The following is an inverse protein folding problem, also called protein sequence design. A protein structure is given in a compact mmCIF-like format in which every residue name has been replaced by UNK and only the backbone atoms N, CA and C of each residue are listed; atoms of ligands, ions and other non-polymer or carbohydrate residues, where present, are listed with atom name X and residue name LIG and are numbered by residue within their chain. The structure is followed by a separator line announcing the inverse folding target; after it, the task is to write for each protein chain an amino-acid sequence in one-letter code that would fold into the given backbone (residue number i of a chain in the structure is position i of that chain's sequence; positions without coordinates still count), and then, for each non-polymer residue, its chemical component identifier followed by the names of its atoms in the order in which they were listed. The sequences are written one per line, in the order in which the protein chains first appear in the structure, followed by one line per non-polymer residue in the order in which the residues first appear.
data_IF_729972098101
#
_entry.id   IF_729972098101
#
_cell.length_a   1.000
_cell.length_b   1.000
_cell.length_c   1.000
_cell.angle_alpha   90.00
_cell.angle_beta   90.00
_cell.angle_gamma   90.00
#
_symmetry.space_group_name_H-M   'P 1'
#
loop_
_entity.id
_entity.type
_entity.pdbx_description
1 polymer ?
#
# COMPACT_ATOMS: atom_id res chain seq x y z
N UNK A 1 26.11 6.77 7.09
CA UNK A 1 25.56 6.15 5.74
C UNK A 1 25.50 5.15 5.17
N UNK A 2 24.68 4.16 4.67
CA UNK A 2 25.25 3.49 3.49
C UNK A 2 24.80 4.60 2.60
N UNK A 3 25.52 4.21 1.44
CA UNK A 3 25.52 4.45 0.06
C UNK A 3 25.69 3.20 -1.06
N UNK A 4 25.95 2.10 -0.71
CA UNK A 4 25.99 1.60 -2.29
C UNK A 4 24.48 1.16 -2.64
N UNK A 5 24.48 0.68 -3.63
CA UNK A 5 23.70 0.60 -4.66
C UNK A 5 23.75 -1.25 -4.52
N UNK A 6 22.71 -1.72 -4.66
CA UNK A 6 22.42 -3.14 -4.62
C UNK A 6 21.91 -3.50 -6.05
N UNK A 7 21.02 -4.91 -6.15
CA UNK A 7 20.20 -5.35 -7.26
C UNK A 7 18.94 -4.13 -7.89
N UNK A 8 18.55 -3.57 -6.99
CA UNK A 8 17.68 -2.49 -7.20
C UNK A 8 18.26 -1.47 -6.87
N UNK A 9 18.00 -0.06 -8.00
CA UNK A 9 18.22 1.28 -8.14
C UNK A 9 18.16 1.86 -6.81
N UNK A 10 18.99 2.33 -5.38
CA UNK A 10 18.58 3.24 -4.71
C UNK A 10 18.92 4.45 -4.16
N UNK A 11 17.50 4.92 -4.22
CA UNK A 11 17.99 6.53 -4.26
C UNK A 11 18.35 6.87 -2.37
N UNK A 12 19.11 7.42 -1.69
CA UNK A 12 19.63 7.92 -0.53
C UNK A 12 19.48 9.07 -0.35
N UNK A 13 18.93 9.26 0.84
CA UNK A 13 18.58 10.90 0.92
C UNK A 13 19.75 11.18 2.39
N UNK A 14 20.84 11.77 2.04
CA UNK A 14 21.40 12.37 2.91
C UNK A 14 21.28 13.97 3.42
N UNK A 15 20.07 14.00 3.90
CA UNK A 15 19.83 15.06 4.80
C UNK A 15 19.02 15.76 4.40
N UNK A 16 17.89 15.89 3.55
CA UNK A 16 17.16 17.03 2.84
C UNK A 16 16.63 17.13 1.78
N UNK A 17 17.20 16.20 1.05
CA UNK A 17 16.99 15.44 -0.51
C UNK A 17 15.47 16.35 -1.11
N UNK A 18 15.07 16.82 -1.88
CA UNK A 18 13.66 17.55 -2.27
C UNK A 18 13.96 17.43 -3.85
N UNK A 19 14.32 16.72 -4.93
CA UNK A 19 14.55 16.65 -6.01
C UNK A 19 13.18 17.78 -6.62
N UNK A 20 13.63 17.78 -8.05
CA UNK A 20 12.44 17.99 -9.06
C UNK A 20 12.00 17.41 -9.19
N UNK A 21 10.22 17.19 -9.42
CA UNK A 21 9.94 15.76 -9.93
C UNK A 21 8.68 16.19 -10.93
N UNK A 22 7.86 16.00 -11.91
CA UNK A 22 6.91 16.02 -12.50
C UNK A 22 5.18 15.86 -11.86
N UNK A 23 5.29 16.64 -10.88
CA UNK A 23 3.87 16.36 -10.36
C UNK A 23 2.87 16.74 -10.54
N UNK A 24 2.73 18.23 -11.21
CA UNK A 24 1.80 18.35 -12.26
C UNK A 24 1.05 17.51 -13.45
N UNK A 25 1.49 16.44 -13.45
CA UNK A 25 1.69 14.81 -15.14
C UNK A 25 1.25 13.85 -13.89
N UNK A 26 1.20 13.87 -12.07
CA UNK A 26 1.19 12.59 -11.50
C UNK A 26 -0.51 12.80 -10.33
N UNK A 27 -0.92 11.87 -11.21
CA UNK A 27 -2.12 11.35 -9.23
C UNK A 27 -1.94 11.09 -8.57
N UNK A 28 -2.06 11.39 -7.48
CA UNK A 28 -1.99 10.61 -5.61
C UNK A 28 -3.12 9.94 -5.42
N UNK A 29 -2.71 9.08 -5.35
CA UNK A 29 -4.12 8.50 -4.82
C UNK A 29 -3.54 8.01 -3.11
N UNK A 30 -4.96 8.52 -2.36
CA UNK A 30 -5.03 8.42 -0.89
C UNK A 30 -6.18 7.80 -0.41
N UNK A 31 -5.74 6.35 -0.30
CA UNK A 31 -6.87 5.58 0.51
C UNK A 31 -7.46 5.75 1.88
N UNK A 32 -9.00 6.03 1.82
CA UNK A 32 -9.19 6.20 3.09
C UNK A 32 -10.60 5.17 3.59
N UNK A 33 -10.66 5.47 4.76
CA UNK A 33 -11.56 4.42 5.34
C UNK A 33 -12.51 5.18 6.23
N UNK A 34 -13.38 5.26 6.85
CA UNK A 34 -14.33 6.25 8.08
C UNK A 34 -13.24 6.29 9.38
N UNK A 35 -12.57 5.64 9.65
CA UNK A 35 -11.55 5.62 10.47
C UNK A 35 -10.41 6.51 10.37
N UNK A 36 -10.45 7.13 9.50
CA UNK A 36 -9.38 8.25 8.96
C UNK A 36 -10.07 9.94 8.70
N UNK A 37 -11.24 9.86 8.81
CA UNK A 37 -12.22 11.16 8.93
C UNK A 37 -11.51 12.11 10.54
N UNK A 38 -11.46 12.87 9.34
CA UNK A 38 -10.45 14.47 10.01
C UNK A 38 -9.78 13.58 11.14
N UNK A 39 -8.59 13.29 10.78
CA UNK A 39 -7.65 12.93 11.87
C UNK A 39 -6.50 13.80 11.38
N UNK A 40 -5.80 14.18 12.57
CA UNK A 40 -4.25 14.69 12.28
C UNK A 40 -3.22 14.27 10.92
N UNK A 41 -3.19 13.01 10.89
CA UNK A 41 -2.79 12.66 10.10
C UNK A 41 -3.28 13.05 8.57
N UNK A 42 -4.28 12.74 8.35
CA UNK A 42 -4.87 12.94 6.91
C UNK A 42 -5.18 14.36 6.68
N UNK A 43 -5.29 15.16 7.62
CA UNK A 43 -5.08 16.69 7.21
C UNK A 43 -4.20 16.99 7.25
N UNK A 44 -2.71 16.67 7.67
CA UNK A 44 -1.61 16.68 7.08
C UNK A 44 -0.91 16.14 5.60
N UNK A 45 -1.64 14.91 5.33
CA UNK A 45 -1.62 14.63 4.25
C UNK A 45 -1.88 15.66 3.03
N UNK A 46 -3.21 16.00 3.15
CA UNK A 46 -3.60 16.37 2.47
C UNK A 46 -3.27 17.98 2.26
N UNK A 47 -3.01 18.85 3.26
CA UNK A 47 -2.25 19.80 3.59
C UNK A 47 -0.87 19.70 2.75
N UNK A 48 -0.38 18.90 2.68
CA UNK A 48 1.05 18.98 1.99
C UNK A 48 0.67 18.59 0.61
N UNK A 49 -0.32 17.92 -0.22
CA UNK A 49 -0.74 17.69 -0.88
C UNK A 49 -0.88 19.11 -1.97
N UNK A 50 -1.63 20.54 -1.49
CA UNK A 50 -1.75 21.53 -2.03
C UNK A 50 -0.35 21.99 -2.16
N UNK A 51 0.44 21.58 -1.52
CA UNK A 51 1.63 22.51 -1.45
C UNK A 51 2.82 21.34 -2.89
N UNK A 52 2.67 20.27 -3.42
CA UNK A 52 2.96 19.13 -4.09
C UNK A 52 2.35 19.99 -5.30
N UNK A 53 1.12 19.92 -5.46
CA UNK A 53 0.78 20.68 -6.79
C UNK A 53 0.91 19.69 -7.83
N UNK A 54 -0.07 18.38 -7.24
CA UNK A 54 -0.63 17.30 -8.34
C UNK A 54 -1.27 17.68 -9.38
N UNK A 55 -1.83 16.72 -10.81
CA UNK A 55 -2.50 16.90 -11.14
C UNK A 55 -3.96 17.11 -10.80
N UNK A 56 -3.86 15.28 -9.72
CA UNK A 56 -5.14 15.02 -8.88
C UNK A 56 -4.71 14.51 -8.12
N UNK A 57 -5.59 14.36 -6.94
CA UNK A 57 -5.69 13.48 -5.66
C UNK A 57 -6.80 12.26 -6.02
N UNK A 58 -6.63 11.40 -6.22
CA UNK A 58 -7.49 10.35 -5.84
C UNK A 58 -7.94 9.98 -4.35
N UNK A 59 -8.90 9.97 -4.36
CA UNK A 59 -9.39 9.00 -2.69
C UNK A 59 -10.52 7.85 -3.05
N UNK A 60 -10.10 6.76 -2.91
CA UNK A 60 -10.90 5.62 -2.94
C UNK A 60 -11.61 5.47 -1.61
N UNK A 61 -12.66 5.96 -1.35
CA UNK A 61 -13.29 6.51 0.12
C UNK A 61 -14.06 4.49 0.31
N UNK A 62 -13.76 4.05 1.53
CA UNK A 62 -14.63 3.03 2.02
C UNK A 62 -14.94 3.61 3.43
N UNK A 63 -16.36 3.67 3.13
CA UNK A 63 -17.13 4.48 4.16
C UNK A 63 -18.79 3.88 4.01
N UNK A 64 -19.35 3.79 5.19
CA UNK A 64 -21.03 3.79 5.15
C UNK A 64 -21.35 4.97 4.76
N UNK A 65 -22.77 4.55 3.45
CA UNK A 65 -23.37 5.70 2.77
C UNK A 65 -23.52 7.26 3.96
N UNK A 66 -23.91 7.02 5.19
CA UNK A 66 -24.36 7.92 5.88
C UNK A 66 -23.30 9.00 6.28
N UNK A 67 -21.77 8.63 6.10
CA UNK A 67 -20.77 8.70 6.44
C UNK A 67 -19.93 10.02 4.86
N UNK A 68 -20.01 9.80 4.12
CA UNK A 68 -20.04 9.88 2.54
C UNK A 68 -19.97 11.39 2.42
N UNK A 69 -21.28 12.01 2.84
CA UNK A 69 -21.18 13.55 2.68
C UNK A 69 -20.33 14.31 3.49
N UNK A 70 -19.89 13.96 4.62
CA UNK A 70 -19.04 14.43 5.94
C UNK A 70 -17.67 14.25 4.96
N UNK A 71 -17.37 13.52 4.65
CA UNK A 71 -16.09 12.83 3.85
C UNK A 71 -15.49 13.76 2.69
N UNK A 72 -17.02 14.03 1.91
CA UNK A 72 -16.75 15.24 0.73
C UNK A 72 -16.64 16.10 1.19
N UNK A 73 -17.50 17.19 2.31
CA UNK A 73 -17.44 17.96 2.45
C UNK A 73 -16.10 18.68 2.72
N UNK A 74 -15.53 17.51 4.18
CA UNK A 74 -14.29 17.94 4.39
C UNK A 74 -13.07 17.93 3.33
N UNK A 75 -13.30 16.74 2.22
CA UNK A 75 -12.21 17.22 1.17
C UNK A 75 -12.04 18.04 0.40
N UNK A 76 -13.31 18.55 0.45
CA UNK A 76 -13.60 19.77 -0.44
C UNK A 76 -12.78 21.41 0.53
N UNK A 77 -12.29 21.45 1.41
CA UNK A 77 -11.86 22.57 1.86
C UNK A 77 -10.24 22.52 1.89
N UNK A 78 -9.59 21.83 1.41
CA UNK A 78 -8.36 21.45 0.71
C UNK A 78 -8.53 22.29 -0.76
N UNK A 79 -7.50 22.91 -0.98
CA UNK A 79 -7.14 23.59 -1.94
C UNK A 79 -6.38 22.50 -3.07
N UNK A 80 -6.61 21.40 -3.86
CA UNK A 80 -6.16 20.57 -4.11
C UNK A 80 -7.02 19.73 -5.57
N UNK A 81 -6.79 19.68 -6.44
CA UNK A 81 -8.12 18.89 -7.78
C UNK A 81 -7.72 17.15 -7.20
N UNK A 82 -9.33 17.03 -6.60
CA UNK A 82 -9.95 15.97 -6.10
C UNK A 82 -10.99 15.26 -6.39
N UNK A 83 -11.03 13.89 -6.71
CA UNK A 83 -11.83 12.90 -7.41
C UNK A 83 -11.90 11.92 -5.69
N UNK A 84 -13.27 12.11 -5.23
CA UNK A 84 -14.15 11.09 -4.49
C UNK A 84 -14.56 9.91 -5.09
N UNK A 85 -14.01 8.77 -4.76
CA UNK A 85 -14.09 7.60 -5.37
C UNK A 85 -14.50 6.42 -4.54
N UNK A 86 -16.65 7.13 -4.30
CA UNK A 86 -16.61 5.99 -2.82
C UNK A 86 -17.17 4.18 -3.46
N UNK A 87 -15.83 3.88 -3.10
CA UNK A 87 -15.81 1.89 -3.53
C UNK A 87 -16.98 1.46 -3.16
N UNK A 88 -17.81 1.69 -2.19
CA UNK A 88 -18.97 0.83 -1.59
C UNK A 88 -20.20 1.80 -2.24
N UNK A 89 -19.75 2.60 -3.07
CA UNK A 89 -21.19 3.11 -4.20
C UNK A 89 -22.54 2.41 -4.66
N UNK A 90 -23.51 1.96 -4.60
CA UNK A 90 -24.00 1.26 -5.22
C UNK A 90 -24.24 1.33 -6.59
N UNK A 91 -23.86 2.45 -7.92
CA UNK A 91 -23.23 2.29 -8.96
C UNK A 91 -22.17 1.22 -9.12
N UNK A 92 -21.20 1.58 -8.03
CA UNK A 92 -20.08 1.32 -8.62
C UNK A 92 -20.00 -0.34 -8.29
N UNK A 93 -20.44 -0.54 -7.20
CA UNK A 93 -20.84 -2.29 -6.46
C UNK A 93 -21.63 -2.78 -8.18
N UNK A 94 -22.84 -1.93 -8.71
CA UNK A 94 -23.18 -2.29 -9.90
C UNK A 94 -22.36 -2.79 -10.76
N UNK A 95 -21.65 -2.00 -11.27
CA UNK A 95 -20.45 -2.08 -12.24
C UNK A 95 -19.68 -3.28 -12.53
N UNK A 96 -18.76 -3.89 -11.21
CA UNK A 96 -18.24 -4.33 -10.40
C UNK A 96 -18.85 -6.10 -11.22
N UNK A 97 -20.32 -6.06 -10.50
CA UNK A 97 -21.28 -7.29 -11.01
C UNK A 97 -20.94 -7.21 -12.13
N UNK A 98 -21.83 -6.17 -13.33
CA UNK A 98 -21.46 -6.82 -13.96
C UNK A 98 -20.63 -6.91 -15.13
N UNK A 99 -19.30 -6.79 -14.60
CA UNK A 99 -18.14 -6.84 -15.05
C UNK A 99 -17.52 -8.23 -14.88
N UNK A 100 -18.39 -9.09 -13.88
CA UNK A 100 -17.77 -10.23 -12.98
C UNK A 100 -16.28 -10.00 -11.86
N UNK A 101 -16.56 -8.94 -11.74
CA UNK A 101 -15.36 -8.76 -10.85
C UNK A 101 -16.05 -8.06 -9.51
N UNK A 102 -17.59 -8.74 -9.34
CA UNK A 102 -17.92 -9.02 -7.20
C UNK A 102 -16.78 -9.82 -6.92
N UNK A 103 -16.92 -9.29 -5.45
CA UNK A 103 -16.26 -10.19 -4.52
C UNK A 103 -15.80 -9.69 -3.29
N UNK A 104 -14.82 -10.01 -2.53
CA UNK A 104 -14.62 -9.52 -0.96
C UNK A 104 -14.27 -7.67 -1.39
N UNK A 105 -14.35 -7.22 -0.41
CA UNK A 105 -14.35 -5.90 -0.36
C UNK A 105 -12.65 -6.14 0.71
N UNK A 106 -11.76 -4.65 0.47
CA UNK A 106 -10.81 -4.39 0.88
C UNK A 106 -9.65 -3.64 0.16
N UNK A 107 -9.03 -2.96 1.04
CA UNK A 107 -7.70 -1.58 0.51
C UNK A 107 -7.31 -1.83 -1.04
N UNK A 108 -6.91 -3.37 -1.00
CA UNK A 108 -6.68 -3.56 -2.40
C UNK A 108 -7.48 -3.63 -3.16
N UNK A 109 -8.44 -3.84 -3.18
CA UNK A 109 -10.02 -3.55 -4.07
C UNK A 109 -9.61 -1.83 -4.01
N UNK A 110 -9.96 -1.27 -3.54
CA UNK A 110 -10.16 0.24 -3.50
C UNK A 110 -9.06 1.01 -3.81
N UNK A 111 -7.67 0.47 -3.74
CA UNK A 111 -6.68 0.83 -4.50
C UNK A 111 -6.95 0.55 -6.17
N UNK A 112 -6.93 -0.56 -6.13
CA UNK A 112 -7.22 -0.96 -7.74
C UNK A 112 -8.53 -0.38 -8.57
N UNK A 113 -9.85 0.13 -7.48
CA UNK A 113 -10.43 1.18 -8.56
C UNK A 113 -9.87 2.37 -8.73
N UNK A 114 -8.82 3.08 -7.76
CA UNK A 114 -8.35 4.28 -7.75
C UNK A 114 -7.52 4.22 -9.54
N UNK A 115 -6.78 2.97 -9.24
CA UNK A 115 -5.47 3.30 -10.11
C UNK A 115 -5.74 3.19 -11.59
N UNK A 116 -6.92 2.63 -11.95
CA UNK A 116 -8.30 3.36 -13.41
C UNK A 116 -8.06 4.37 -13.28
N UNK A 117 -8.82 4.91 -12.06
CA UNK A 117 -9.21 6.56 -12.46
C UNK A 117 -7.61 7.02 -12.67
N UNK A 118 -6.66 6.93 -12.02
CA UNK A 118 -5.01 7.88 -11.59
C UNK A 118 -4.20 7.68 -13.03
N UNK A 119 -4.75 6.50 -13.41
CA UNK A 119 -3.46 6.11 -14.55
C UNK A 119 -4.15 7.06 -15.98
N UNK A 120 -5.33 7.91 -15.81
CA UNK A 120 -5.50 9.01 -16.85
C UNK A 120 -4.33 9.80 -16.88
N UNK A 121 -3.36 10.30 -15.92
CA UNK A 121 -2.26 10.90 -15.83
C UNK A 121 -1.03 10.48 -16.29
N UNK A 122 -0.26 10.81 -15.90
CA UNK A 122 1.41 9.71 -16.74
C UNK A 122 1.97 9.54 -15.58
N UNK A 123 1.94 9.77 -14.06
CA UNK A 123 2.59 8.94 -12.86
C UNK A 123 1.12 8.58 -11.75
N UNK A 124 1.63 7.98 -11.35
CA UNK A 124 0.47 7.11 -10.20
C UNK A 124 1.87 6.85 -8.61
N UNK A 125 1.26 8.06 -8.08
CA UNK A 125 1.65 7.60 -6.82
C UNK A 125 0.89 7.42 -5.34
N UNK A 126 1.07 6.49 -4.97
CA UNK A 126 0.25 5.81 -3.55
C UNK A 126 0.69 6.07 -2.44
N UNK A 127 0.22 6.67 -1.49
CA UNK A 127 0.49 7.11 -0.07
C UNK A 127 -0.80 6.37 0.99
N UNK A 128 -0.38 6.34 1.88
CA UNK A 128 -1.66 5.88 3.23
C UNK A 128 -1.71 7.45 3.45
N UNK A 129 -3.10 7.63 3.88
CA UNK A 129 -3.74 8.64 4.39
C UNK A 129 -3.08 8.74 6.38
N UNK A 130 -2.46 7.69 6.61
CA UNK A 130 -2.33 7.46 8.35
C UNK A 130 -1.07 7.77 8.56
N UNK A 131 -0.02 8.36 7.80
CA UNK A 131 1.23 8.88 8.36
C UNK A 131 1.67 10.45 8.73
N UNK A 132 1.73 10.90 10.09
CA UNK A 132 2.07 11.79 11.16
C UNK A 132 3.01 12.81 10.41
N UNK A 133 4.36 12.35 9.96
CA UNK A 133 5.50 12.65 9.31
C UNK A 133 5.54 12.93 7.72
N UNK A 134 4.16 12.77 7.19
CA UNK A 134 3.94 12.88 6.07
C UNK A 134 4.91 14.73 5.31
N UNK A 135 5.80 14.75 4.36
CA UNK A 135 6.17 16.01 3.64
C UNK A 135 6.03 15.97 2.31
N UNK A 136 5.38 17.19 1.42
CA UNK A 136 5.44 17.52 0.12
C UNK A 136 6.94 16.73 -0.61
N UNK A 137 7.66 17.20 0.00
CA UNK A 137 9.22 16.31 -0.59
C UNK A 137 8.84 14.25 -0.69
N UNK A 138 8.24 14.08 -0.38
CA UNK A 138 7.66 12.40 -0.13
C UNK A 138 7.71 11.87 -1.76
N UNK A 139 6.29 12.71 -2.16
CA UNK A 139 5.85 12.74 -3.45
C UNK A 139 6.73 12.98 -4.03
N UNK A 140 7.46 13.94 -4.61
CA UNK A 140 8.59 14.10 -5.31
C UNK A 140 9.81 13.00 -5.25
N UNK A 141 10.15 12.43 -4.03
CA UNK A 141 10.83 11.67 -4.03
C UNK A 141 10.79 10.31 -4.67
N UNK A 142 9.36 9.93 -4.53
CA UNK A 142 8.51 8.78 -5.28
C UNK A 142 8.96 8.78 -6.89
N UNK A 143 8.31 10.17 -7.22
CA UNK A 143 8.42 10.53 -8.70
C UNK A 143 9.30 10.40 -9.78
N UNK A 144 10.80 10.80 -8.68
CA UNK A 144 11.93 11.27 -9.18
C UNK A 144 12.84 10.19 -9.82
N UNK A 145 12.48 8.67 -9.66
CA UNK A 145 13.16 8.09 -10.55
C UNK A 145 12.24 7.61 -11.44
N UNK A 146 10.98 7.81 -11.99
CA UNK A 146 10.01 7.74 -13.18
C UNK A 146 10.75 8.74 -13.81
N UNK A 147 10.49 10.06 -13.52
CA UNK A 147 11.37 11.33 -14.54
C UNK A 147 12.30 10.89 -15.16
N UNK A 148 13.32 9.75 -14.45
CA UNK A 148 14.87 9.38 -14.93
C UNK A 148 14.70 7.85 -15.70
N UNK A 149 13.59 7.57 -15.94
CA UNK A 149 13.20 6.26 -17.05
C UNK A 149 13.29 4.86 -16.28
N UNK A 150 13.17 4.70 -14.90
CA UNK A 150 12.53 3.66 -13.88
C UNK A 150 11.12 4.40 -14.07
N UNK A 151 10.35 2.51 -14.21
CA UNK A 151 8.86 2.20 -14.32
C UNK A 151 7.97 2.18 -12.97
N UNK A 152 8.65 1.68 -11.80
CA UNK A 152 8.10 1.81 -10.59
C UNK A 152 9.30 2.17 -9.34
N UNK A 153 8.64 2.70 -8.25
CA UNK A 153 9.55 3.64 -7.21
C UNK A 153 8.94 2.92 -6.33
N UNK A 154 9.45 2.52 -4.88
CA UNK A 154 9.32 2.25 -3.87
C UNK A 154 10.05 3.02 -2.50
N UNK A 155 9.07 3.45 -1.71
CA UNK A 155 9.52 3.70 -0.45
C UNK A 155 10.42 2.92 0.18
N UNK A 156 11.17 3.29 0.97
CA UNK A 156 11.84 2.32 2.32
C UNK A 156 12.39 3.56 3.31
N UNK A 157 11.68 3.34 4.15
CA UNK A 157 12.34 4.22 5.74
C UNK A 157 12.12 3.48 7.16
N UNK A 158 13.25 4.01 8.55
CA UNK A 158 13.09 3.45 9.27
C UNK A 158 11.77 3.31 10.22
N UNK A 159 11.07 2.77 10.80
CA UNK A 159 9.96 2.69 11.70
C UNK A 159 10.64 2.25 13.19
N UNK A 160 11.27 3.19 13.43
CA UNK A 160 11.66 3.13 14.94
C UNK A 160 11.11 4.49 15.57
N UNK A 161 10.47 4.26 16.70
CA UNK A 161 9.73 5.14 17.75
C UNK A 161 9.31 4.81 19.30
N UNK A 162 9.09 5.23 20.08
CA UNK A 162 8.27 5.17 21.50
C UNK A 162 9.95 3.78 22.03
N UNK A 163 11.10 4.04 21.86
CA UNK A 163 12.12 3.53 22.62
C UNK A 163 12.42 1.95 21.85
N UNK A 164 11.52 1.45 20.39
CA UNK A 164 10.93 0.50 19.92
C UNK A 164 11.40 -0.03 17.99
N UNK A 165 11.64 -0.97 18.42
CA UNK A 165 11.93 -1.45 16.70
C UNK A 165 10.24 -2.06 16.17
N UNK A 166 9.85 -1.21 14.90
CA UNK A 166 8.13 -1.64 14.64
C UNK A 166 8.33 -2.35 12.90
N UNK A 167 7.39 -2.57 12.70
CA UNK A 167 7.46 -3.45 11.45
C UNK A 167 7.69 -4.77 11.67
N UNK A 168 7.15 -5.69 12.72
CA UNK A 168 7.26 -6.83 13.07
C UNK A 168 6.47 -7.83 11.64
N UNK A 169 5.55 -7.86 11.10
CA UNK A 169 5.33 -8.63 9.72
C UNK A 169 6.67 -8.62 8.52
N UNK A 170 7.05 -7.46 8.45
CA UNK A 170 8.38 -7.24 7.51
C UNK A 170 9.24 -7.94 8.09
N UNK A 171 9.61 -7.15 9.51
CA UNK A 171 11.03 -7.69 9.70
C UNK A 171 11.20 -9.33 10.33
N UNK A 172 10.24 -9.98 10.88
CA UNK A 172 9.57 -11.01 11.28
C UNK A 172 9.25 -11.99 10.16
N UNK A 173 8.74 -12.33 9.45
CA UNK A 173 7.88 -12.89 9.03
C UNK A 173 8.64 -12.66 6.94
N UNK A 174 8.30 -11.32 6.02
CA UNK A 174 8.52 -11.49 4.98
C UNK A 174 10.42 -11.50 4.28
N UNK A 175 11.14 -10.90 5.59
CA UNK A 175 12.18 -10.78 5.44
C UNK A 175 13.32 -12.19 5.45
N UNK A 176 12.60 -13.13 6.59
CA UNK A 176 13.40 -14.14 6.96
C UNK A 176 12.21 -15.36 5.66
N UNK A 177 11.51 -15.13 5.08
CA UNK A 177 10.96 -16.11 4.37
C UNK A 177 11.55 -15.96 2.99
N UNK A 178 11.71 -14.45 2.33
CA UNK A 178 12.54 -14.55 1.46
C UNK A 178 13.80 -15.06 1.58
N UNK A 179 14.41 -15.09 2.40
CA UNK A 179 15.59 -15.18 3.07
C UNK A 179 16.23 -16.99 2.28
N UNK A 180 15.20 -17.46 3.32
CA UNK A 180 14.50 -19.18 3.47
C UNK A 180 13.88 -19.44 1.51
N UNK A 181 13.41 -18.65 1.17
CA UNK A 181 13.42 -19.09 -0.42
C UNK A 181 14.52 -18.88 -1.07
N UNK A 182 15.49 -17.90 -0.82
CA UNK A 182 16.75 -17.69 -1.34
C UNK A 182 17.65 -18.42 -0.82
N UNK A 183 17.78 -19.09 0.16
CA UNK A 183 18.34 -20.02 0.47
C UNK A 183 18.79 -21.53 -0.56
N UNK A 184 17.16 -21.87 -0.83
CA UNK A 184 16.89 -22.82 -1.81
C UNK A 184 17.20 -22.74 -3.15
N UNK A 185 16.81 -21.65 -3.92
CA UNK A 185 16.73 -21.22 -5.09
C UNK A 185 17.22 -19.62 -5.43
N UNK A 186 17.56 -20.16 -6.80
CA UNK A 186 18.68 -19.05 -7.56
C UNK A 186 18.22 -18.58 -8.24
N UNK A 187 17.04 -17.32 -8.07
CA UNK A 187 16.29 -17.04 -9.33
C UNK A 187 15.83 -15.42 -8.95
N UNK A 188 15.74 -14.84 -9.70
CA UNK A 188 15.66 -13.25 -10.27
C UNK A 188 14.44 -12.77 -9.55
N UNK A 189 13.69 -13.23 -9.11
CA UNK A 189 11.90 -12.61 -8.55
C UNK A 189 12.90 -12.92 -7.25
N UNK A 190 13.29 -13.73 -6.05
CA UNK A 190 13.69 -13.82 -5.28
C UNK A 190 14.77 -12.42 -4.70
N UNK A 191 15.63 -12.68 -5.56
CA UNK A 191 17.01 -11.43 -5.69
C UNK A 191 15.89 -9.99 -5.98
N UNK A 192 14.63 -10.24 -6.73
CA UNK A 192 14.36 -8.78 -6.37
C UNK A 192 13.56 -8.69 -5.79
N UNK A 193 13.02 -9.28 -5.34
CA UNK A 193 11.84 -9.34 -3.71
C UNK A 193 12.56 -8.82 -2.55
N UNK A 194 13.98 -9.69 -2.25
CA UNK A 194 14.91 -9.05 -1.13
C UNK A 194 15.78 -8.19 -1.13
N UNK A 195 15.06 -7.35 -2.37
CA UNK A 195 16.50 -5.81 -2.58
C UNK A 195 15.76 -4.94 -1.92
N UNK A 196 14.50 -5.08 -1.50
CA UNK A 196 13.63 -3.65 -0.95
C UNK A 196 13.73 -3.81 0.27
N UNK A 197 14.43 -2.70 1.07
CA UNK A 197 14.51 -2.41 2.65
C UNK A 197 13.28 -2.21 3.29
N UNK A 198 12.56 -2.09 2.66
CA UNK A 198 11.48 -1.91 3.40
C UNK A 198 10.16 -2.18 2.12
N UNK A 199 9.71 -3.84 1.85
CA UNK A 199 8.96 -4.33 0.64
C UNK A 199 7.18 -4.25 1.25
N UNK A 200 7.14 -3.71 2.31
CA UNK A 200 5.58 -3.52 2.79
C UNK A 200 5.64 -2.01 3.29
N UNK A 201 6.25 -1.00 2.39
CA UNK A 201 5.75 0.04 2.66
C UNK A 201 4.39 0.31 1.48
N UNK A 202 3.58 0.83 2.15
CA UNK A 202 2.31 1.55 1.65
C UNK A 202 2.84 2.10 0.17
N UNK A 203 3.71 3.22 0.52
CA UNK A 203 3.90 4.24 -0.45
C UNK A 203 5.11 3.86 -1.71
N UNK A 204 4.49 4.26 -2.80
CA UNK A 204 5.05 3.82 -3.93
C UNK A 204 4.57 4.61 -5.09
N UNK A 205 5.59 4.66 -6.15
CA UNK A 205 4.97 5.42 -7.46
C UNK A 205 5.24 4.30 -8.78
N UNK A 206 4.56 4.77 -9.76
CA UNK A 206 4.33 4.07 -11.18
C UNK A 206 3.89 4.71 -12.20
N UNK A 207 4.67 4.43 -13.57
CA UNK A 207 3.86 4.75 -14.64
C UNK A 207 2.68 4.68 -14.77
N UNK A 208 1.91 4.85 -15.57
CA UNK A 208 -0.05 4.57 -15.78
C UNK A 208 0.24 3.21 -16.61
N UNK A 209 1.15 3.16 -17.26
CA UNK A 209 1.46 1.87 -18.15
C UNK A 209 1.29 0.78 -17.02
N UNK A 210 2.09 0.92 -16.20
CA UNK A 210 2.64 -0.06 -15.05
C UNK A 210 1.25 -0.23 -13.88
N UNK A 211 1.04 0.75 -13.68
CA UNK A 211 -0.54 1.02 -13.06
C UNK A 211 -1.66 0.04 -13.86
N UNK A 212 -1.88 0.08 -15.06
CA UNK A 212 -2.97 -0.32 -15.79
C UNK A 212 -2.47 -1.68 -15.74
N UNK A 213 -1.47 -2.37 -15.85
CA UNK A 213 -1.19 -3.76 -15.89
C UNK A 213 -0.72 -4.52 -14.90
N UNK A 214 -1.33 -4.06 -13.51
CA UNK A 214 -0.92 -4.74 -12.27
C UNK A 214 -2.63 -5.44 -12.21
N UNK A 215 -2.02 -6.91 -11.89
CA UNK A 215 -2.94 -7.77 -10.74
C UNK A 215 -3.15 -7.41 -9.29
N UNK A 216 -4.71 -7.23 -8.89
CA UNK A 216 -4.24 -6.49 -7.59
C UNK A 216 -4.66 -7.25 -6.63
N UNK A 217 -4.39 -7.78 -5.59
CA UNK A 217 -4.81 -8.49 -4.29
C UNK A 217 -5.93 -7.56 -3.89
N UNK A 218 -7.15 -8.51 -3.29
CA UNK A 218 -8.37 -7.44 -3.31
C UNK A 218 -7.59 -6.98 -1.19
N UNK A 219 -7.66 -7.68 -0.72
CA UNK A 219 -7.51 -7.45 0.79
C UNK A 219 -5.47 -7.53 1.17
N UNK A 220 -5.51 -8.16 2.08
CA UNK A 220 -3.67 -7.68 2.34
C UNK A 220 -2.64 -8.11 1.74
N UNK A 221 -1.51 -8.41 1.51
CA UNK A 221 -0.49 -8.49 0.32
C UNK A 221 -0.57 -7.65 -0.36
N UNK A 222 -1.39 -6.32 -0.85
CA UNK A 222 -1.35 -5.24 -1.97
C UNK A 222 -0.08 -5.32 -2.51
N UNK A 223 0.89 -4.73 -1.14
CA UNK A 223 2.31 -3.98 -1.27
C UNK A 223 3.33 -5.22 -2.10
N UNK A 224 3.20 -6.44 -1.09
CA UNK A 224 4.23 -7.45 -2.04
C UNK A 224 3.92 -8.11 -3.24
N UNK A 225 2.05 -7.97 -3.73
CA UNK A 225 1.76 -8.49 -5.13
C UNK A 225 1.90 -7.13 -5.89
N UNK A 226 2.01 -6.05 -5.66
CA UNK A 226 2.66 -4.69 -6.45
C UNK A 226 3.98 -4.92 -6.35
N UNK A 227 4.80 -5.83 -5.72
CA UNK A 227 6.27 -5.89 -6.29
C UNK A 227 6.38 -7.07 -6.63
N UNK A 228 5.42 -8.07 -6.67
CA UNK A 228 5.60 -8.82 -7.82
C UNK A 228 5.14 -9.08 -8.92
N UNK A 229 3.91 -7.76 -9.63
CA UNK A 229 3.93 -7.30 -10.74
C UNK A 229 4.87 -6.25 -11.10
N UNK A 230 5.42 -5.77 -10.55
CA UNK A 230 6.46 -4.61 -10.57
C UNK A 230 7.43 -5.47 -11.63
N UNK A 231 7.60 -6.57 -10.53
CA UNK A 231 9.15 -7.36 -11.32
C UNK A 231 8.60 -8.49 -12.62
N UNK A 232 7.45 -8.75 -12.50
CA UNK A 232 6.58 -9.14 -13.98
C UNK A 232 6.50 -7.93 -15.00
N UNK A 233 6.05 -6.63 -14.69
CA UNK A 233 6.50 -5.61 -15.63
C UNK A 233 7.41 -5.26 -16.22
N UNK A 234 7.82 -4.40 -15.41
CA UNK A 234 9.29 -3.70 -15.47
C UNK A 234 10.81 -4.34 -15.30
N UNK A 235 10.59 -5.30 -14.57
CA UNK A 235 11.77 -6.24 -14.23
C UNK A 235 12.43 -5.89 -13.07
N UNK A 236 13.75 -5.78 -12.77
CA UNK A 236 14.81 -5.13 -11.90
C UNK A 236 14.98 -4.37 -11.86
N UNK A 237 15.81 -3.64 -13.82
CA UNK A 237 16.12 -2.47 -14.12
C UNK A 237 15.22 -1.23 -13.86
N UNK A 238 13.99 -2.07 -14.09
CA UNK A 238 12.84 -1.09 -14.51
C UNK A 238 12.43 -0.26 -12.75
N UNK A 239 12.91 -0.77 -11.84
CA UNK A 239 12.73 -0.59 -10.26
C UNK A 239 13.69 0.24 -9.49
N UNK A 240 13.10 1.14 -8.88
CA UNK A 240 13.98 1.76 -7.23
C UNK A 240 13.45 1.89 -6.46
N UNK A 241 14.14 2.09 -5.14
CA UNK A 241 13.77 2.03 -3.96
C UNK A 241 14.24 3.62 -3.83
N UNK A 242 13.14 4.61 -2.89
CA UNK A 242 13.57 5.92 -2.53
C UNK A 242 13.99 6.04 -1.22
N UNK A 243 14.52 6.76 -0.31
CA UNK A 243 14.61 6.84 1.50
C UNK A 243 13.94 7.65 1.47
N UNK A 244 12.84 7.37 2.23
CA UNK A 244 11.92 8.58 2.79
C UNK A 244 12.35 9.32 4.19
N UNK A 245 13.48 8.57 4.80
CA UNK A 245 13.89 8.93 6.06
C UNK A 245 12.85 8.07 7.28
N UNK A 246 12.41 8.65 8.01
CA UNK A 246 11.88 8.61 9.72
C UNK A 246 10.31 8.44 8.70
N UNK A 247 9.82 7.82 9.11
CA UNK A 247 8.04 7.45 9.20
C UNK A 247 6.87 7.19 10.28
N UNK A 248 6.76 7.75 10.96
CA UNK A 248 5.63 7.48 11.92
C UNK A 248 4.44 7.37 11.58
N UNK A 249 3.66 6.36 11.65
CA UNK A 249 2.68 6.20 11.61
C UNK A 249 1.43 6.29 12.81
N UNK A 250 0.18 7.02 12.51
CA UNK A 250 -0.73 6.22 13.81
C UNK A 250 -0.71 4.84 13.81
N UNK A 251 0.03 4.73 15.67
CA UNK A 251 0.14 3.89 16.23
C UNK A 251 -1.41 3.30 16.95
N UNK A 252 -2.40 3.16 15.83
CA UNK A 252 -3.50 2.24 16.05
C UNK A 252 -3.67 0.61 16.00
N UNK A 253 -3.37 0.00 17.44
CA UNK A 253 -2.88 -1.48 17.48
C UNK A 253 -3.79 -2.14 16.65
N UNK A 254 -2.87 -3.11 15.68
CA UNK A 254 -3.39 -3.72 14.93
C UNK A 254 -3.46 -5.18 16.32
N UNK A 255 -4.79 -5.41 15.90
CA UNK A 255 -5.57 -6.04 17.23
C UNK A 255 -5.04 -7.47 17.50
N UNK A 256 -4.03 -7.38 18.67
CA UNK A 256 -3.11 -8.48 19.05
C UNK A 256 -2.86 -9.44 18.35
N UNK A 257 -2.16 -10.68 18.46
CA UNK A 257 -1.77 -11.79 17.81
C UNK A 257 -2.69 -12.38 16.02
N UNK A 258 -3.97 -12.32 16.56
CA UNK A 258 -5.03 -12.64 15.74
C UNK A 258 -4.68 -11.59 14.36
N UNK A 259 -4.79 -10.37 14.36
CA UNK A 259 -4.74 -9.44 13.54
C UNK A 259 -3.54 -9.26 12.29
N UNK A 260 -2.31 -10.01 13.39
CA UNK A 260 -0.99 -9.89 12.61
C UNK A 260 -0.79 -11.46 11.58
N UNK A 261 -1.72 -12.60 12.25
CA UNK A 261 -1.61 -13.92 11.28
C UNK A 261 -2.67 -13.89 10.57
N UNK A 262 -3.72 -12.92 10.67
CA UNK A 262 -4.48 -12.55 9.45
C UNK A 262 -3.95 -11.98 8.07
N UNK A 263 -2.88 -11.43 8.44
CA UNK A 263 -2.41 -10.37 7.63
C UNK A 263 -0.89 -11.21 7.02
N UNK A 264 -0.22 -11.82 7.86
CA UNK A 264 0.59 -13.05 7.26
C UNK A 264 0.39 -13.78 6.52
N UNK A 265 -0.96 -14.60 6.68
CA UNK A 265 -1.87 -15.59 5.65
C UNK A 265 -1.53 -14.65 4.34
N UNK A 266 -2.26 -13.15 4.18
CA UNK A 266 -2.52 -12.53 2.91
C UNK A 266 -1.33 -12.35 2.50
N UNK A 267 0.06 -11.53 2.77
CA UNK A 267 1.42 -11.63 2.57
C UNK A 267 2.04 -12.82 2.40
N UNK A 268 1.68 -14.25 2.70
CA UNK A 268 2.86 -14.95 2.52
C UNK A 268 1.67 -15.99 0.78
N UNK A 269 0.58 -15.61 0.88
CA UNK A 269 0.12 -16.23 -0.14
C UNK A 269 0.33 -14.93 -1.30
N UNK A 270 0.30 -13.68 -1.55
CA UNK A 270 0.97 -12.63 -2.38
C UNK A 270 2.20 -13.16 -2.75
N UNK A 271 3.18 -13.83 -1.64
CA UNK A 271 4.89 -13.59 -2.11
C UNK A 271 4.56 -15.06 -2.85
N UNK A 272 3.70 -15.87 -1.99
CA UNK A 272 3.86 -17.48 -2.97
C UNK A 272 3.49 -17.41 -4.33
N UNK A 273 2.44 -16.39 -4.51
CA UNK A 273 1.56 -16.77 -5.93
C UNK A 273 2.93 -15.71 -6.81
N UNK A 274 3.79 -14.39 -6.44
CA UNK A 274 5.07 -13.42 -7.36
C UNK A 274 5.68 -14.58 -7.51
N UNK A 275 6.26 -15.60 -6.60
CA UNK A 275 6.84 -16.49 -6.92
C UNK A 275 6.52 -17.56 -7.87
N UNK A 276 5.89 -18.25 -7.38
CA UNK A 276 5.07 -19.23 -8.20
C UNK A 276 4.66 -19.13 -9.62
N UNK A 277 4.05 -17.22 -9.99
CA UNK A 277 3.79 -16.80 -11.60
C UNK A 277 5.67 -16.96 -12.34
N UNK A 278 6.32 -16.83 -11.57
CA UNK A 278 7.93 -16.23 -11.91
C UNK A 278 8.52 -17.66 -12.14
N UNK A 279 7.86 -19.17 -12.06
CA UNK A 279 8.04 -20.33 -12.08
C UNK A 279 9.33 -20.93 -10.84
N UNK A 280 8.93 -20.46 -10.07
CA UNK A 280 9.75 -21.23 -8.75
C UNK A 280 8.74 -22.11 -8.02
N UNK A 281 9.00 -23.45 -7.89
CA UNK A 281 8.58 -24.62 -7.31
C UNK A 281 8.77 -24.24 -5.96
N UNK A 282 7.90 -24.37 -4.88
CA UNK A 282 7.94 -24.29 -3.86
C UNK A 282 7.17 -25.50 -2.65
N UNK A 283 8.47 -26.02 -2.18
CA UNK A 283 8.46 -27.01 -0.62
C UNK A 283 8.09 -26.23 0.35
N UNK A 284 6.82 -26.36 0.68
CA UNK A 284 5.72 -25.60 1.81
C UNK A 284 6.35 -26.15 2.91
N UNK A 285 6.61 -27.31 3.15
CA UNK A 285 6.52 -28.53 4.35
C UNK A 285 8.62 -27.90 4.54
N UNK A 286 8.86 -28.05 3.61
CA UNK A 286 10.40 -27.92 4.27
C UNK A 286 10.70 -26.28 3.87
N UNK A 287 10.24 -25.28 3.58
CA UNK A 287 10.10 -24.16 3.91
C UNK A 287 10.32 -23.70 5.12
N UNK A 288 8.80 -23.86 5.81
CA UNK A 288 8.30 -23.57 6.96
C UNK A 288 9.37 -23.74 7.95
N UNK A 289 10.29 -24.96 7.84
CA UNK A 289 11.63 -25.36 8.65
C UNK A 289 12.35 -23.99 8.47
N UNK A 290 12.96 -23.84 7.39
CA UNK A 290 13.79 -22.85 6.73
C UNK A 290 13.92 -21.42 7.77
N UNK A 291 12.48 -21.18 7.22
CA UNK A 291 11.55 -19.87 7.79
C UNK A 291 11.87 -20.14 9.14
N UNK A 292 11.83 -20.70 10.13
CA UNK A 292 12.14 -20.47 11.29
C UNK A 292 13.60 -20.16 12.00
N UNK A 293 14.49 -21.11 11.00
CA UNK A 293 15.69 -20.87 10.89
C UNK A 293 16.34 -19.40 10.56
N UNK A 294 15.91 -19.31 9.42
CA UNK A 294 16.48 -18.04 8.89
C UNK A 294 15.84 -17.00 10.18
N UNK A 295 14.38 -16.88 10.68
CA UNK A 295 13.81 -16.07 11.81
C UNK A 295 14.72 -15.45 13.07
N UNK A 296 15.02 -17.16 13.17
CA UNK A 296 15.82 -16.97 14.80
C UNK A 296 17.06 -16.20 14.52
N UNK A 297 17.72 -16.11 13.32
CA UNK A 297 18.58 -15.55 12.99
C UNK A 297 18.46 -13.95 12.86
N UNK A 298 17.63 -13.53 12.10
CA UNK A 298 16.98 -11.78 12.29
C UNK A 298 16.78 -11.21 13.67
N UNK A 299 15.83 -12.64 14.40
CA UNK A 299 15.39 -12.19 16.26
C UNK A 299 17.07 -11.88 16.94
N UNK A 300 18.00 -12.79 16.30
CA UNK A 300 19.04 -12.23 17.13
C UNK A 300 20.13 -11.10 16.69
N UNK A 301 19.47 -10.69 15.22
CA UNK A 301 20.51 -9.73 14.60
C UNK A 301 19.63 -8.41 15.03
N UNK A 302 18.15 -8.43 15.04
CA UNK A 302 17.38 -7.69 15.82
C UNK A 302 17.42 -6.76 17.12
N UNK A 303 17.64 -8.11 17.89
CA UNK A 303 18.04 -7.82 19.44
C UNK A 303 19.25 -7.29 19.37
N UNK A 304 20.54 -7.97 18.42
CA UNK A 304 21.95 -6.57 18.81
C UNK A 304 21.82 -5.02 18.34
N UNK A 305 21.11 -5.05 17.11
CA UNK A 305 20.93 -3.85 17.00
C UNK A 305 20.12 -2.67 17.80
N UNK A 306 18.93 -3.30 18.12
CA UNK A 306 18.20 -2.74 19.52
C UNK A 306 18.58 -2.37 21.03
N UNK A 307 19.82 -3.41 21.12
CA UNK A 307 20.68 -3.04 22.14
C UNK A 307 21.59 -1.81 21.78
N UNK A 308 22.37 -1.80 21.11
CA UNK A 308 23.49 -1.34 20.33
C UNK A 308 22.87 0.20 20.33
N UNK A 309 21.34 0.32 20.31
CA UNK A 309 20.63 1.78 19.91
C UNK A 309 19.79 1.84 21.40
N UNK A 310 20.05 1.28 22.47
CA UNK A 310 19.41 1.60 23.77
C UNK A 310 18.33 1.09 23.60
N UNK A 311 17.23 0.42 22.51
CA UNK A 311 15.96 0.56 22.38
C UNK A 311 15.43 -0.78 23.42
N UNK A 312 14.13 -0.79 23.43
CA UNK A 312 13.37 -1.63 24.21
C UNK A 312 13.16 -2.76 23.19
N UNK A 313 13.08 -4.21 23.56
CA UNK A 313 13.58 -5.61 22.63
C UNK A 313 13.31 -6.81 23.49
N UNK A 314 12.11 -7.59 23.33
CA UNK A 314 11.62 -8.66 23.73
C UNK A 314 11.88 -9.95 22.67
N UNK A 315 13.01 -10.52 22.89
CA UNK A 315 13.10 -11.42 21.55
C UNK A 315 12.71 -12.88 22.38
N UNK A 316 12.14 -13.19 23.59
CA UNK A 316 11.18 -14.13 23.36
C UNK A 316 9.64 -14.19 22.92
N UNK A 317 9.39 -13.05 23.01
CA UNK A 317 7.89 -12.61 22.28
C UNK A 317 8.55 -12.70 20.57
N UNK A 318 9.22 -12.03 20.23
CA UNK A 318 9.57 -11.78 18.78
C UNK A 318 9.74 -13.62 18.44
N UNK A 319 10.59 -14.54 18.84
CA UNK A 319 10.26 -15.98 18.55
C UNK A 319 9.06 -16.45 18.39
N UNK A 320 8.20 -15.97 19.48
CA UNK A 320 7.28 -16.91 20.11
C UNK A 320 5.85 -16.44 18.23
N UNK A 321 6.00 -15.14 18.47
CA UNK A 321 5.52 -14.11 17.34
C UNK A 321 5.62 -15.01 15.56
N UNK A 322 7.18 -15.35 15.57
CA UNK A 322 7.92 -16.38 14.07
C UNK A 322 7.26 -17.76 14.19
N UNK A 323 6.96 -18.30 15.33
CA UNK A 323 6.27 -19.45 15.17
C UNK A 323 4.69 -19.28 14.66
N UNK A 324 4.46 -18.40 15.38
CA UNK A 324 2.26 -18.19 14.92
C UNK A 324 2.69 -17.94 13.33
N UNK A 325 3.52 -17.13 12.31
CA UNK A 325 3.85 -16.75 11.12
C UNK A 325 4.17 -17.92 10.18
N UNK A 326 4.80 -18.95 11.33
CA UNK A 326 5.11 -20.14 10.52
C UNK A 326 3.61 -21.20 10.38
N UNK A 327 2.23 -21.16 10.46
CA UNK A 327 1.49 -21.30 10.32
C UNK A 327 0.80 -20.94 8.64
N UNK A 328 1.14 -19.70 8.43
CA UNK A 328 0.74 -18.95 7.16
C UNK A 328 1.44 -19.51 6.27
N UNK A 329 2.44 -20.38 6.36
CA UNK A 329 3.36 -20.89 5.28
C UNK A 329 2.78 -21.93 4.63
N UNK A 330 1.58 -21.40 3.30
CA UNK A 330 1.09 -22.81 3.08
C UNK A 330 0.91 -22.29 1.36
N UNK A 331 1.01 -23.49 0.72
CA UNK A 331 -0.06 -23.63 -0.93
C UNK A 331 -0.94 -22.23 -0.73
N UNK A 332 -1.21 -20.68 -1.80
CA UNK A 332 -2.00 -19.90 -2.00
C UNK A 332 -3.31 -20.57 -2.23
N UNK A 333 -4.47 -20.18 -1.72
CA UNK A 333 -5.71 -20.76 -2.60
C UNK A 333 -6.11 -20.15 -4.09
N UNK A 334 -7.71 -20.21 -4.39
CA UNK A 334 -7.75 -19.62 -5.39
C UNK A 334 -7.35 -18.43 -5.92
N UNK A 335 -6.86 -17.34 -7.28
CA UNK A 335 -6.32 -16.46 -7.18
C UNK A 335 -7.83 -15.93 -7.86
N UNK A 336 -8.10 -15.03 -6.50
CA UNK A 336 -8.71 -13.75 -6.37
C UNK A 336 -8.08 -12.52 -6.94
N UNK A 337 -7.00 -12.15 -7.37
CA UNK A 337 -7.08 -10.81 -7.62
C UNK A 337 -7.67 -10.40 -8.79
N UNK A 338 -8.04 -9.01 -8.61
CA UNK A 338 -8.47 -8.14 -9.60
C UNK A 338 -7.22 -8.30 -10.57
N UNK A 339 -7.93 -8.46 -12.22
CA UNK A 339 -7.37 -8.53 -12.87
C UNK A 339 -6.45 -7.03 -13.42
N UNK A 340 -5.83 -6.71 -14.24
CA UNK A 340 -4.94 -5.85 -15.19
C UNK A 340 -6.66 -5.00 -15.66
N UNK A 341 -6.31 -3.53 -15.59
CA UNK A 341 -7.41 -2.54 -16.46
C UNK A 341 -7.15 -3.03 -18.11
N UNK A 342 -5.84 -2.98 -18.47
CA UNK A 342 -6.14 -3.90 -19.54
C UNK A 342 -6.97 -5.06 -19.73
N UNK A 343 -7.04 -5.76 -18.45
CA UNK A 343 -7.76 -7.01 -18.95
C UNK A 343 -9.24 -7.43 -18.74
N UNK A 344 -9.71 -5.86 -18.23
CA UNK A 344 -11.25 -5.38 -18.01
C UNK A 344 -11.85 -5.07 -18.88
N UNK A 345 -13.41 -5.56 -18.81
CA UNK A 345 -14.36 -4.37 -20.04
C UNK A 345 -14.60 -3.56 -18.76
N UNK A 346 -14.44 -3.49 -17.73
CA UNK A 346 -14.69 -1.80 -17.11
C UNK A 346 -13.49 -0.26 -17.62
N UNK A 347 -14.70 0.69 -17.77
CA UNK A 347 -13.97 1.73 -17.87
C UNK A 347 -14.01 3.14 -16.75
N UNK A 348 -12.92 3.28 -16.78
CA UNK A 348 -12.38 3.67 -15.07
C UNK A 348 -13.12 5.46 -15.16
N UNK A 349 -13.36 5.87 -16.36
CA UNK A 349 -14.40 7.21 -16.17
C UNK A 349 -15.80 7.23 -16.21
N UNK A 350 -16.56 5.75 -16.38
CA UNK A 350 -17.68 5.32 -15.77
C UNK A 350 -17.59 4.86 -14.28
N UNK A 351 -16.38 3.83 -13.91
CA UNK A 351 -16.28 4.04 -12.36
C UNK A 351 -16.23 5.24 -11.75
N UNK A 352 -15.60 6.33 -11.89
CA UNK A 352 -15.48 8.00 -11.67
C UNK A 352 -16.67 8.51 -11.56
N UNK A 353 -17.49 8.33 -12.52
CA UNK A 353 -18.56 9.28 -12.78
C UNK A 353 -19.82 8.25 -12.02
N UNK A 354 -20.06 6.96 -12.21
CA UNK A 354 -20.70 6.27 -10.93
C UNK A 354 -20.53 6.98 -9.67
N UNK A 355 -19.53 6.57 -9.36
CA UNK A 355 -18.82 7.15 -8.07
C UNK A 355 -19.24 8.71 -7.48
N UNK A 356 -19.03 9.41 -8.32
CA UNK A 356 -19.66 10.88 -8.43
C UNK A 356 -20.69 10.80 -7.60
N UNK A 357 -21.86 10.49 -8.66
CA UNK A 357 -23.45 10.01 -8.87
C UNK A 357 -23.81 9.94 -7.64
N UNK A 358 -23.13 8.98 -7.28
CA UNK A 358 -23.48 8.26 -5.83
C UNK A 358 -23.11 9.26 -4.73
N UNK A 359 -21.79 9.60 -4.53
CA UNK A 359 -21.53 11.00 -3.52
C UNK A 359 -22.36 11.63 -3.44
N UNK A 360 -22.96 12.20 -4.69
CA UNK A 360 -23.79 13.39 -4.81
C UNK A 360 -25.34 12.85 -4.42
N UNK A 361 -26.14 12.10 -4.43
CA UNK A 361 -27.15 11.29 -4.38
C UNK A 361 -26.82 11.03 -2.59
N UNK A 362 -25.95 10.89 -1.92
CA UNK A 362 -25.91 10.31 -0.20
C UNK A 362 -25.88 11.61 0.13
N UNK A 363 -25.16 12.97 -0.39
CA UNK A 363 -25.14 14.25 -0.08
C UNK A 363 -26.75 14.53 0.15
N UNK A 364 -27.46 14.73 -1.42
CA UNK A 364 -28.82 14.94 -1.45
C UNK A 364 -29.64 14.43 -0.32
N UNK A 365 -29.56 13.38 -0.18
CA UNK A 365 -30.27 12.51 0.80
C UNK A 365 -30.18 12.91 2.84
N UNK A 366 -29.01 13.34 2.95
CA UNK A 366 -28.25 13.80 3.95
C UNK A 366 -29.01 15.56 4.23
N UNK A 367 -29.40 16.33 3.21
CA UNK A 367 -29.82 17.45 3.03
C UNK A 367 -31.25 17.66 3.37
N UNK A 368 -32.01 16.29 2.20
CA UNK A 368 -33.51 16.09 3.06
C UNK A 368 -34.19 15.77 4.03
N UNK A 369 -32.94 15.12 5.16
CA UNK A 369 -33.49 14.73 6.07
C UNK A 369 -33.45 15.66 7.17
N UNK A 370 -32.52 16.86 7.41
CA UNK A 370 -32.69 18.04 7.93
C UNK A 370 -33.83 19.06 7.79
N UNK A 371 -34.35 19.36 6.80
CA UNK A 371 -35.40 20.34 6.59
C UNK A 371 -36.44 19.59 7.04
N UNK A 372 -36.50 17.78 7.05
CA UNK A 372 -38.07 17.37 7.60
C UNK A 372 -38.55 17.32 9.12
N UNK A 373 -37.69 17.97 9.84
CA UNK A 373 -37.88 18.13 11.36
C UNK A 373 -38.37 19.96 11.79
N UNK A 374 -38.43 20.57 11.10
CA UNK A 374 -38.86 21.79 11.73
C UNK A 374 -40.50 22.37 11.43
N UNK A 375 -41.41 21.00 11.21
CA UNK A 375 -42.65 21.02 10.94
C UNK A 375 -43.08 20.42 11.63
N UNK A 376 -43.00 20.60 12.68
CA UNK A 376 -44.47 19.89 14.07
C UNK A 376 -44.66 20.71 15.02
N UNK A 377 -44.88 22.26 15.04
CA UNK A 377 -46.30 22.28 16.78
C UNK A 377 -46.87 23.72 15.80
N UNK A 378 -47.96 23.61 16.25
CA UNK A 378 -48.36 24.52 17.52
C UNK A 378 -49.29 24.05 17.98
#
# INVERSE_FOLDING_TARGET
MDYTQERVATLHDYGGADPAAPTGRAAVVVPMTDREYAGLAPERVFSELERVDPAEVVVPLRAPAERVPEFRDWLADFDVPLTVLWCDGPRVEALLDDAGLAGERGKGRDVWLALGVAARHDYVVVHDADTTTYEARDVRKLLFPLADGFEFSKAYYARVENDRLYGRLFRLFYEPLVDALADSHDHEVLDFLGAFRYALAGECAMTAELARGLRVQRRWGLEVGTLGEAFRLAGTDGAAQVDLGRYEHDHRAVSGPTGLSEMSEGVGAALFRAVEDAGVDVDYDALAERYLDAADRFVRAYGADAAFNDLDYDGEQERDQTRTYADAIAEPGADTRLPAWTDTSLDADEVAAAAAADVEEAAARAGGSSDSATDGEP
#
